data_IF_816351030666
#
_entry.id   IF_816351030666
#
_cell.length_a   1.000
_cell.length_b   1.000
_cell.length_c   1.000
_cell.angle_alpha   90.00
_cell.angle_beta   90.00
_cell.angle_gamma   90.00
#
_symmetry.space_group_name_H-M   'P 1'
#
loop_
_entity.id
_entity.type
_entity.pdbx_description
1 polymer ?
#
# COMPACT_ATOMS: atom_id res chain seq x y z
N UNK A 1 24.20 -16.52 -0.37
CA UNK A 1 23.26 -15.58 -0.88
C UNK A 1 21.75 -15.88 -1.15
N UNK A 2 20.76 -15.42 -0.66
CA UNK A 2 18.89 -15.74 -0.38
C UNK A 2 18.64 -15.56 -1.72
N UNK A 3 17.82 -16.35 -2.49
CA UNK A 3 17.21 -15.82 -3.85
C UNK A 3 15.78 -15.56 -3.75
N UNK A 4 15.65 -14.01 -3.71
CA UNK A 4 14.22 -13.09 -3.53
C UNK A 4 13.70 -13.02 -4.75
N UNK A 5 12.43 -13.68 -4.82
CA UNK A 5 11.96 -13.24 -6.14
C UNK A 5 10.91 -12.09 -5.74
N UNK A 6 11.28 -11.35 -7.10
CA UNK A 6 10.77 -9.70 -6.77
C UNK A 6 9.32 -9.78 -7.58
N UNK A 7 8.20 -10.24 -7.13
CA UNK A 7 6.82 -10.42 -7.55
C UNK A 7 6.22 -8.74 -7.63
N UNK A 8 6.04 -9.03 -8.77
CA UNK A 8 4.95 -7.41 -9.81
C UNK A 8 4.13 -7.66 -10.20
N UNK A 9 3.34 -6.65 -10.72
CA UNK A 9 2.24 -6.47 -12.12
C UNK A 9 0.83 -6.82 -11.23
N UNK A 10 -0.06 -7.62 -11.79
CA UNK A 10 -1.11 -8.14 -11.56
C UNK A 10 -2.34 -7.17 -12.23
N UNK A 11 -3.37 -7.49 -12.07
CA UNK A 11 -4.74 -6.96 -12.20
C UNK A 11 -5.46 -5.95 -11.75
N UNK A 12 -4.74 -4.41 -11.74
CA UNK A 12 -4.87 -3.56 -10.70
C UNK A 12 -4.66 -2.38 -12.09
N UNK A 13 -5.60 -0.98 -11.55
CA UNK A 13 -5.22 0.22 -12.05
C UNK A 13 -3.84 0.32 -12.12
N UNK A 14 -3.36 0.13 -10.83
CA UNK A 14 -1.65 0.31 -10.08
C UNK A 14 -0.54 -0.52 -10.96
N UNK A 15 -1.25 -1.22 -11.97
CA UNK A 15 0.18 -1.79 -12.84
C UNK A 15 1.48 -1.39 -13.07
N UNK A 16 1.02 -0.42 -13.79
CA UNK A 16 2.39 0.22 -14.18
C UNK A 16 3.21 0.71 -13.00
N UNK A 17 2.65 1.10 -12.13
CA UNK A 17 3.31 1.71 -11.05
C UNK A 17 4.11 0.54 -10.42
N UNK A 18 3.35 -0.56 -10.15
CA UNK A 18 4.03 -2.40 -9.60
C UNK A 18 5.72 -2.10 -10.61
N UNK A 19 5.41 -1.82 -11.92
CA UNK A 19 6.79 -2.40 -12.58
C UNK A 19 8.03 -1.20 -12.57
N UNK A 20 7.36 0.13 -12.58
CA UNK A 20 8.63 0.80 -11.96
C UNK A 20 9.00 0.58 -10.48
N UNK A 21 8.02 0.50 -9.50
CA UNK A 21 8.69 0.02 -8.11
C UNK A 21 9.22 -1.67 -8.16
N UNK A 22 8.80 -2.19 -9.05
CA UNK A 22 9.82 -3.14 -9.36
C UNK A 22 11.35 -3.05 -10.00
N UNK A 23 11.82 -2.16 -10.60
CA UNK A 23 12.79 -2.21 -11.71
C UNK A 23 13.70 -0.98 -10.34
N UNK A 24 13.14 -0.52 -9.28
CA UNK A 24 13.69 0.34 -8.11
C UNK A 24 14.12 -0.77 -7.11
N UNK A 25 13.40 -1.65 -6.91
CA UNK A 25 13.81 -2.75 -5.37
C UNK A 25 14.85 -3.60 -6.16
N UNK A 26 14.71 -4.17 -7.91
CA UNK A 26 15.24 -4.66 -8.48
C UNK A 26 17.23 -4.30 -8.19
N UNK A 27 17.37 -2.62 -8.61
CA UNK A 27 18.39 -2.29 -9.05
C UNK A 27 19.33 -1.89 -7.50
N UNK A 28 18.05 -1.83 -6.77
CA UNK A 28 19.00 -1.67 -5.49
C UNK A 28 19.22 -2.34 -4.34
N UNK A 29 18.84 -3.89 -4.60
CA UNK A 29 18.84 -5.05 -4.14
C UNK A 29 20.68 -4.84 -3.96
N UNK A 30 21.01 -5.24 -2.37
CA UNK A 30 22.04 -5.84 -2.06
C UNK A 30 22.49 -6.93 -3.05
N UNK A 31 23.20 -6.89 -3.61
CA UNK A 31 23.81 -8.20 -4.83
C UNK A 31 24.66 -8.92 -4.07
N UNK A 32 25.21 -8.77 -2.93
CA UNK A 32 26.20 -9.38 -1.79
C UNK A 32 25.38 -10.72 -0.89
N UNK A 33 24.01 -9.92 -0.82
CA UNK A 33 23.14 -10.72 -0.32
C UNK A 33 21.95 -11.78 -0.60
N UNK A 34 21.78 -10.90 -1.65
CA UNK A 34 20.56 -11.16 -2.57
C UNK A 34 20.77 -11.48 -4.07
N UNK A 35 19.96 -12.80 -4.36
CA UNK A 35 20.03 -12.85 -5.75
C UNK A 35 18.37 -12.68 -6.19
N UNK A 36 18.28 -11.41 -6.67
CA UNK A 36 16.89 -11.57 -7.23
C UNK A 36 16.54 -12.12 -8.39
N UNK A 37 15.19 -12.48 -8.22
CA UNK A 37 14.72 -13.12 -9.60
C UNK A 37 12.95 -12.65 -9.65
N UNK A 38 13.41 -11.60 -10.83
CA UNK A 38 12.19 -11.19 -11.48
C UNK A 38 11.20 -12.12 -11.63
N UNK A 39 9.91 -11.72 -11.19
CA UNK A 39 8.39 -12.82 -11.58
C UNK A 39 7.38 -11.54 -11.80
N UNK A 40 7.00 -11.88 -13.45
CA UNK A 40 5.81 -10.60 -13.47
C UNK A 40 4.60 -11.52 -13.11
N UNK A 41 3.45 -10.85 -12.64
CA UNK A 41 2.03 -11.33 -12.70
C UNK A 41 1.22 -10.66 -13.94
N UNK A 42 1.06 -11.04 -15.03
CA UNK A 42 0.10 -10.17 -15.99
C UNK A 42 -1.25 -10.37 -15.67
N UNK A 43 -1.82 -9.02 -16.42
CA UNK A 43 -3.28 -8.20 -16.04
C UNK A 43 -4.15 -9.50 -16.53
N UNK A 44 -3.68 -11.10 -17.02
CA UNK A 44 -4.89 -12.16 -17.05
C UNK A 44 -4.39 -13.03 -15.60
N UNK A 45 -3.57 -12.64 -14.73
CA UNK A 45 -3.02 -13.30 -13.73
C UNK A 45 -2.10 -14.55 -13.52
N UNK A 46 -1.45 -14.69 -14.89
CA UNK A 46 -0.38 -15.61 -14.89
C UNK A 46 0.72 -14.89 -14.91
N UNK A 47 1.51 -15.74 -13.90
CA UNK A 47 3.01 -15.53 -13.68
C UNK A 47 3.97 -15.87 -14.10
N UNK A 48 5.11 -15.33 -14.79
CA UNK A 48 6.03 -15.56 -15.55
C UNK A 48 7.36 -15.15 -15.31
N UNK A 49 8.29 -15.45 -15.55
CA UNK A 49 9.53 -15.18 -15.32
C UNK A 49 10.02 -14.21 -16.66
N UNK A 50 10.61 -13.18 -15.85
CA UNK A 50 10.79 -11.83 -16.80
C UNK A 50 12.43 -11.59 -17.07
N UNK A 51 12.60 -11.27 -18.01
CA UNK A 51 13.96 -10.75 -18.02
C UNK A 51 14.09 -9.55 -17.48
N UNK A 52 15.57 -9.01 -16.99
CA UNK A 52 15.73 -8.02 -16.10
C UNK A 52 15.49 -6.55 -17.18
N UNK A 53 15.10 -5.41 -16.08
CA UNK A 53 15.01 -4.48 -16.75
C UNK A 53 16.06 -3.42 -17.31
N UNK A 54 15.81 -3.35 -18.84
CA UNK A 54 17.15 -2.39 -18.86
C UNK A 54 17.41 -1.12 -18.13
N UNK A 55 18.66 -0.75 -18.46
CA UNK A 55 19.03 0.61 -17.51
C UNK A 55 18.16 1.74 -17.16
N UNK A 56 17.09 2.10 -16.62
CA UNK A 56 16.74 3.49 -16.17
C UNK A 56 15.47 3.28 -16.80
N UNK A 57 15.26 2.11 -16.73
CA UNK A 57 13.67 1.60 -17.77
C UNK A 57 12.51 0.73 -16.58
N UNK A 58 11.65 0.81 -16.78
CA UNK A 58 10.58 0.05 -15.81
C UNK A 58 11.31 -1.46 -16.61
N UNK A 59 10.45 -2.43 -15.27
CA UNK A 59 10.01 -3.93 -16.13
C UNK A 59 9.03 -3.51 -16.68
N UNK A 60 8.56 -5.07 -17.93
CA UNK A 60 7.74 -4.57 -19.20
C UNK A 60 7.53 -5.90 -19.20
N UNK A 61 6.20 -5.87 -19.03
CA UNK A 61 5.54 -7.61 -19.38
C UNK A 61 4.53 -8.03 -20.73
N UNK A 62 5.50 -7.10 -21.62
CA UNK A 62 5.30 -7.31 -23.19
C UNK A 62 5.78 -8.75 -23.30
N UNK A 63 5.32 -9.91 -24.29
CA UNK A 63 5.53 -11.17 -24.85
C UNK A 63 7.34 -11.47 -25.34
N UNK A 64 7.99 -10.64 -25.59
CA UNK A 64 9.38 -10.62 -25.56
C UNK A 64 9.88 -10.40 -24.63
N UNK A 65 9.45 -10.07 -23.10
CA UNK A 65 10.09 -9.98 -22.28
C UNK A 65 9.83 -11.19 -20.95
N UNK A 66 8.90 -12.28 -21.54
CA UNK A 66 8.45 -12.81 -20.98
C UNK A 66 9.34 -14.23 -21.09
N UNK A 67 9.92 -15.05 -20.13
CA UNK A 67 10.91 -16.31 -20.16
C UNK A 67 10.29 -17.13 -19.70
N UNK A 68 9.86 -18.50 -21.44
CA UNK A 68 9.34 -19.55 -20.91
C UNK A 68 7.53 -19.79 -20.64
N UNK A 69 7.46 -20.84 -20.79
CA UNK A 69 6.02 -20.50 -19.96
C UNK A 69 5.76 -20.29 -18.63
N UNK A 70 4.24 -20.21 -18.79
CA UNK A 70 3.45 -19.75 -17.14
C UNK A 70 4.00 -20.49 -16.14
N UNK A 71 4.47 -20.08 -15.12
CA UNK A 71 4.55 -20.79 -13.69
C UNK A 71 3.54 -21.24 -12.97
N UNK A 72 3.88 -22.41 -12.62
CA UNK A 72 2.77 -22.64 -11.51
C UNK A 72 3.36 -23.04 -10.25
N UNK A 73 2.82 -22.68 -9.21
CA UNK A 73 3.07 -23.06 -7.84
C UNK A 73 2.21 -23.77 -7.33
N UNK A 74 2.93 -24.83 -6.59
CA UNK A 74 1.76 -25.60 -5.59
C UNK A 74 1.88 -25.75 -3.99
N UNK A 75 0.83 -25.67 -3.13
CA UNK A 75 0.97 -25.22 -2.03
C UNK A 75 1.86 -27.04 -1.11
N UNK A 76 2.82 -26.92 -0.06
CA UNK A 76 3.47 -27.71 0.40
C UNK A 76 4.43 -27.96 -0.56
N UNK A 77 4.75 -27.31 -1.76
CA UNK A 77 6.14 -27.83 -2.25
C UNK A 77 7.06 -26.77 -2.42
N UNK A 78 8.68 -26.95 -2.69
CA UNK A 78 9.29 -25.90 -2.78
C UNK A 78 9.12 -25.08 -4.20
N UNK A 79 8.89 -23.64 -4.08
CA UNK A 79 8.91 -22.72 -5.13
C UNK A 79 10.57 -22.79 -5.73
N UNK A 80 10.54 -23.19 -7.08
CA UNK A 80 11.39 -23.21 -7.48
C UNK A 80 11.13 -22.09 -9.39
N UNK A 81 11.75 -21.92 -9.29
CA UNK A 81 11.93 -20.74 -11.05
C UNK A 81 13.60 -20.85 -11.47
N UNK A 82 13.22 -21.30 -12.69
CA UNK A 82 14.71 -21.54 -13.48
C UNK A 82 15.70 -22.40 -12.95
N UNK A 83 15.00 -23.43 -12.02
CA UNK A 83 16.35 -24.58 -11.16
C UNK A 83 17.00 -23.69 -10.36
N UNK A 84 16.43 -22.83 -9.65
CA UNK A 84 16.58 -21.75 -8.87
C UNK A 84 15.70 -22.08 -7.36
N UNK A 85 15.81 -22.01 -6.56
CA UNK A 85 14.51 -22.48 -5.28
C UNK A 85 14.84 -21.35 -4.58
N UNK A 86 13.22 -20.51 -4.63
CA UNK A 86 12.70 -19.32 -4.09
C UNK A 86 13.48 -19.52 -2.43
N UNK A 87 14.36 -18.81 -1.62
CA UNK A 87 13.93 -18.17 -0.26
C UNK A 87 13.26 -17.19 0.20
N UNK A 88 12.80 -16.35 -0.74
CA UNK A 88 12.05 -15.44 0.18
C UNK A 88 11.45 -14.66 -0.94
N UNK A 89 10.06 -14.20 -1.15
CA UNK A 89 9.31 -13.11 -1.76
C UNK A 89 9.23 -11.90 -1.77
N UNK A 90 9.58 -10.80 -2.23
CA UNK A 90 9.54 -9.41 -2.40
C UNK A 90 8.22 -8.94 -3.49
N UNK A 91 6.87 -9.04 -2.71
CA UNK A 91 5.66 -8.58 -2.98
C UNK A 91 5.82 -7.04 -3.49
N UNK A 92 5.10 -6.31 -4.78
CA UNK A 92 5.54 -5.22 -5.02
C UNK A 92 4.37 -5.22 -6.18
N UNK A 93 3.14 -5.79 -5.85
CA UNK A 93 1.87 -5.66 -6.99
C UNK A 93 1.42 -4.12 -5.65
N UNK A 94 1.10 -2.87 -6.31
CA UNK A 94 0.26 -2.60 -5.61
C UNK A 94 -1.43 -2.37 -6.19
N UNK A 95 -2.00 -1.63 -4.92
CA UNK A 95 -3.63 -2.04 -5.22
C UNK A 95 -4.28 -3.09 -4.90
N UNK A 96 -5.48 -3.12 -5.41
CA UNK A 96 -6.11 -4.48 -5.35
C UNK A 96 -6.01 -5.30 -5.82
N UNK A 97 -5.63 -6.51 -5.21
CA UNK A 97 -5.38 -7.57 -5.50
C UNK A 97 -4.11 -7.89 -4.66
N UNK A 98 -2.56 -7.22 -4.92
CA UNK A 98 -1.59 -6.83 -4.12
C UNK A 98 -1.64 -6.99 -2.80
N UNK A 99 -2.33 -5.83 -2.22
CA UNK A 99 -2.27 -5.21 -0.93
C UNK A 99 -3.42 -5.55 0.03
N UNK A 100 -4.39 -6.36 -0.46
CA UNK A 100 -5.76 -6.96 0.16
C UNK A 100 -6.02 -7.92 0.66
N UNK A 101 -4.56 -8.40 1.16
CA UNK A 101 -4.31 -10.16 1.75
C UNK A 101 -4.74 -11.10 0.46
N UNK A 102 -4.99 -11.42 -0.44
CA UNK A 102 -5.21 -12.29 -1.55
C UNK A 102 -3.33 -12.72 -1.75
N UNK A 103 -2.91 -11.82 -2.40
CA UNK A 103 -1.30 -12.06 -2.66
C UNK A 103 -0.94 -12.60 -1.54
N UNK A 104 -1.18 -12.28 0.13
CA UNK A 104 -0.36 -12.70 1.41
C UNK A 104 -0.87 -13.80 1.50
N UNK A 105 -2.41 -14.33 1.63
CA UNK A 105 -3.12 -15.28 1.46
C UNK A 105 -2.18 -16.87 0.44
N UNK A 106 -1.81 -16.34 -0.54
CA UNK A 106 -1.46 -17.07 -1.63
C UNK A 106 -0.07 -17.42 -1.29
N UNK A 107 0.75 -16.60 -0.43
CA UNK A 107 2.17 -17.16 -0.05
C UNK A 107 2.31 -17.66 0.93
N UNK A 108 1.36 -17.77 2.02
CA UNK A 108 1.23 -17.86 3.37
C UNK A 108 0.84 -19.54 2.42
N UNK A 109 0.07 -20.10 2.19
CA UNK A 109 -0.50 -21.46 1.35
C UNK A 109 0.77 -21.91 1.26
N UNK A 110 1.58 -20.94 -0.03
CA UNK A 110 3.12 -21.65 -0.46
C UNK A 110 3.70 -21.68 0.39
N UNK A 111 3.79 -21.22 1.79
CA UNK A 111 4.76 -21.61 3.08
C UNK A 111 6.38 -20.94 2.88
N UNK A 112 6.09 -19.80 1.69
CA UNK A 112 7.31 -18.94 1.99
C UNK A 112 7.16 -17.62 2.55
N UNK A 113 8.33 -16.95 2.70
CA UNK A 113 8.38 -15.83 3.84
C UNK A 113 8.55 -14.59 2.83
N UNK A 114 7.89 -13.54 3.46
CA UNK A 114 8.08 -12.60 2.06
C UNK A 114 7.70 -11.40 3.01
N UNK A 115 8.30 -10.28 1.88
CA UNK A 115 7.92 -8.86 2.72
C UNK A 115 6.74 -8.32 2.59
N UNK A 116 6.18 -7.40 4.16
CA UNK A 116 5.22 -7.06 4.19
C UNK A 116 4.36 -6.93 5.10
N UNK A 117 3.05 -6.88 5.30
CA UNK A 117 2.11 -7.22 6.11
C UNK A 117 1.72 -8.79 5.45
N UNK A 118 0.66 -9.32 6.75
CA UNK A 118 0.64 -10.74 6.46
C UNK A 118 -0.84 -10.71 5.86
N UNK A 119 -1.79 -11.21 6.02
CA UNK A 119 -3.03 -11.40 5.17
C UNK A 119 -4.34 -10.65 6.12
N UNK A 120 -4.14 -10.45 7.10
CA UNK A 120 -5.17 -9.98 7.75
C UNK A 120 -4.67 -8.44 8.28
N UNK A 121 -3.45 -7.90 8.15
CA UNK A 121 -3.18 -6.45 8.16
C UNK A 121 -3.04 -5.96 6.79
N UNK A 122 -2.98 -6.67 5.75
CA UNK A 122 -3.07 -6.05 4.10
C UNK A 122 -4.52 -5.99 4.29
N UNK A 123 -5.67 -7.23 4.82
CA UNK A 123 -7.13 -7.08 4.18
C UNK A 123 -7.82 -5.48 5.32
N UNK A 124 -7.13 -5.58 6.57
CA UNK A 124 -7.58 -4.87 7.12
C UNK A 124 -7.46 -3.52 6.42
N UNK A 125 -6.17 -2.79 6.24
CA UNK A 125 -5.42 -1.53 5.55
C UNK A 125 -6.14 -1.51 4.40
N UNK A 126 -6.60 -2.66 3.33
CA UNK A 126 -6.77 -1.81 2.55
C UNK A 126 -8.49 -1.21 2.57
N UNK A 127 -9.58 -2.37 3.49
CA UNK A 127 -10.42 -1.47 3.50
C UNK A 127 -10.50 -0.80 4.49
N UNK A 128 -11.17 1.04 3.95
CA UNK A 128 -11.09 1.65 4.43
C UNK A 128 -12.08 2.28 5.80
N UNK A 129 -12.95 1.26 5.73
CA UNK A 129 -14.52 1.15 6.98
C UNK A 129 -13.65 0.34 7.63
N UNK A 130 -12.73 -1.23 7.31
CA UNK A 130 -12.33 -1.56 8.53
C UNK A 130 -11.29 -0.75 9.35
N UNK A 131 -10.13 -0.59 8.56
CA UNK A 131 -9.08 0.82 9.58
C UNK A 131 -9.41 1.62 10.12
N UNK A 132 -10.70 2.72 9.79
CA UNK A 132 -11.35 3.74 10.52
C UNK A 132 -12.26 3.16 11.99
N UNK A 133 -12.58 2.06 11.56
CA UNK A 133 -13.33 1.28 13.14
C UNK A 133 -12.55 0.96 13.69
N UNK A 134 -11.19 0.00 13.29
CA UNK A 134 -9.81 -0.23 14.21
C UNK A 134 -9.42 0.82 15.19
N UNK A 135 -9.31 2.03 14.41
CA UNK A 135 -8.92 2.78 14.75
C UNK A 135 -9.66 4.08 15.39
N UNK A 136 -10.71 3.87 15.92
CA UNK A 136 -11.67 4.87 16.06
C UNK A 136 -11.60 4.34 17.73
N UNK A 137 -11.40 2.51 17.40
CA UNK A 137 -11.90 2.12 18.89
C UNK A 137 -10.44 2.17 19.96
N UNK A 138 -9.32 2.74 19.03
CA UNK A 138 -8.12 3.32 19.67
C UNK A 138 -7.90 4.80 20.14
N UNK A 139 -9.02 5.36 19.99
CA UNK A 139 -9.24 6.63 19.96
C UNK A 139 -7.93 7.38 19.12
N UNK A 140 -7.47 6.53 18.18
CA UNK A 140 -6.85 7.50 17.21
C UNK A 140 -8.20 8.28 16.09
N UNK A 141 -7.49 9.59 15.71
CA UNK A 141 -8.64 10.20 15.23
C UNK A 141 -8.74 10.06 13.53
N UNK A 142 -10.13 9.84 13.26
CA UNK A 142 -10.26 9.26 11.73
C UNK A 142 -11.63 10.66 11.59
N UNK A 143 -11.71 10.82 9.87
CA UNK A 143 -12.18 11.89 9.54
C UNK A 143 -13.74 11.12 9.69
N UNK A 144 -14.98 11.64 10.57
CA UNK A 144 -16.13 11.30 10.65
C UNK A 144 -17.01 10.61 9.06
N UNK A 145 -17.32 9.56 9.13
CA UNK A 145 -17.70 8.86 8.05
C UNK A 145 -19.19 7.98 8.19
N UNK A 146 -19.73 7.71 7.06
CA UNK A 146 -20.68 6.70 7.21
C UNK A 146 -20.69 5.70 5.61
N UNK A 147 -20.62 4.99 6.19
CA UNK A 147 -20.69 3.31 5.33
C UNK A 147 -21.99 3.00 4.86
N UNK A 148 -21.84 3.00 3.66
CA UNK A 148 -23.70 2.53 2.68
C UNK A 148 -23.04 1.30 1.42
N UNK A 149 -24.02 0.35 1.89
CA UNK A 149 -24.22 -0.69 1.14
C UNK A 149 -24.68 -0.95 0.03
N UNK A 150 -25.83 -0.11 -0.53
CA UNK A 150 -26.63 0.30 -1.22
C UNK A 150 -26.83 1.52 -1.35
N UNK A 151 -27.45 2.26 -2.80
CA UNK A 151 -27.89 3.26 -3.01
C UNK A 151 -29.02 4.28 -2.05
N UNK A 152 -29.94 3.65 -1.70
CA UNK A 152 -30.94 3.72 -1.05
C UNK A 152 -30.59 4.17 0.53
N UNK A 153 -29.48 3.89 1.16
CA UNK A 153 -28.83 4.53 2.49
C UNK A 153 -28.16 5.93 2.02
N UNK A 154 -27.67 6.44 0.93
CA UNK A 154 -26.81 7.57 0.82
C UNK A 154 -27.74 9.32 1.13
N UNK A 155 -28.77 9.55 1.13
CA UNK A 155 -29.15 10.05 1.31
C UNK A 155 -29.32 10.44 2.85
N UNK A 156 -29.87 9.72 3.26
CA UNK A 156 -30.14 9.14 4.67
C UNK A 156 -28.14 9.28 5.85
N UNK A 157 -27.32 8.64 5.12
CA UNK A 157 -25.62 8.94 5.63
C UNK A 157 -25.39 10.42 5.10
N UNK A 158 -25.48 10.98 3.74
CA UNK A 158 -25.05 12.06 3.46
C UNK A 158 -25.87 13.44 4.66
N UNK A 159 -27.38 13.00 5.26
CA UNK A 159 -27.74 14.00 6.18
C UNK A 159 -27.27 14.03 7.53
N UNK A 160 -26.34 13.10 7.83
CA UNK A 160 -25.33 12.72 8.73
C UNK A 160 -24.18 13.34 9.26
N UNK A 161 -23.41 13.17 7.75
CA UNK A 161 -22.35 13.56 7.59
C UNK A 161 -22.41 15.23 7.30
N UNK A 162 -23.46 15.64 6.45
CA UNK A 162 -23.11 16.96 5.77
C UNK A 162 -22.54 17.00 4.65
N UNK A 163 -22.82 18.48 3.82
CA UNK A 163 -22.05 18.98 2.41
C UNK A 163 -21.22 20.10 2.92
N UNK A 164 -20.26 20.05 2.64
CA UNK A 164 -19.35 19.14 1.18
C UNK A 164 -19.25 17.74 1.80
N UNK A 165 -19.36 16.61 0.95
CA UNK A 165 -18.38 15.50 1.56
C UNK A 165 -18.26 14.66 0.29
N UNK A 166 -17.03 13.51 0.65
CA UNK A 166 -16.53 12.65 -0.04
C UNK A 166 -16.58 11.36 0.10
N UNK A 167 -17.21 10.80 -1.19
CA UNK A 167 -17.97 9.64 -1.61
C UNK A 167 -17.00 8.82 -2.28
N UNK A 168 -16.33 7.76 -1.89
CA UNK A 168 -15.49 6.77 -1.88
C UNK A 168 -15.43 5.32 -1.78
N UNK A 169 -14.85 4.44 -2.53
CA UNK A 169 -15.03 3.03 -2.12
C UNK A 169 -14.01 2.57 -1.01
N UNK A 170 -14.47 1.63 -0.61
CA UNK A 170 -14.17 0.95 0.56
C UNK A 170 -12.33 0.20 0.42
N UNK A 171 -12.62 -0.34 -0.67
CA UNK A 171 -10.93 -1.17 -1.26
C UNK A 171 -10.59 -0.84 -2.42
N UNK A 172 -10.37 0.54 -2.14
CA UNK A 172 -9.89 0.60 -3.57
C UNK A 172 -8.95 2.02 -3.46
N UNK A 173 -7.64 2.05 -4.46
CA UNK A 173 -6.72 2.49 -3.86
C UNK A 173 -6.70 3.53 -5.58
N UNK A 174 -5.39 4.70 -5.42
CA UNK A 174 -5.03 5.73 -6.42
C UNK A 174 -6.29 6.40 -7.23
N UNK A 175 -7.26 6.88 -5.97
CA UNK A 175 -8.52 7.51 -6.16
C UNK A 175 -9.94 7.06 -7.10
N UNK A 176 -9.64 5.74 -7.65
CA UNK A 176 -10.41 5.21 -8.36
C UNK A 176 -12.02 5.38 -7.55
N UNK A 177 -12.61 5.90 -7.95
CA UNK A 177 -14.60 5.87 -7.65
C UNK A 177 -14.66 6.86 -6.61
N UNK A 178 -13.24 7.33 -6.44
CA UNK A 178 -13.48 8.71 -5.18
C UNK A 178 -14.74 10.38 -6.22
N UNK A 179 -15.05 11.20 -5.54
CA UNK A 179 -15.56 12.01 -5.86
C UNK A 179 -15.96 13.01 -4.52
N UNK A 180 -16.00 14.12 -5.01
CA UNK A 180 -16.36 15.52 -3.51
C UNK A 180 -17.87 15.74 -4.60
N UNK A 181 -18.73 15.50 -3.32
CA UNK A 181 -20.10 16.34 -3.40
C UNK A 181 -20.46 17.35 -2.92
N UNK A 182 -20.66 18.68 -3.64
CA UNK A 182 -20.64 19.50 -3.20
C UNK A 182 -22.54 19.60 -2.44
N UNK A 183 -23.51 19.27 -3.41
CA UNK A 183 -24.55 19.84 -2.90
C UNK A 183 -25.47 18.00 -3.26
N UNK A 184 -26.44 18.01 -2.74
CA UNK A 184 -27.47 16.66 -3.01
C UNK A 184 -27.98 16.28 -3.88
N UNK A 185 -27.68 17.30 -5.11
CA UNK A 185 -27.80 16.74 -6.59
C UNK A 185 -26.85 16.18 -7.11
N UNK A 186 -25.16 16.42 -6.53
CA UNK A 186 -24.62 15.87 -6.91
C UNK A 186 -23.66 13.92 -6.37
N UNK A 187 -24.90 13.55 -5.43
CA UNK A 187 -24.66 12.42 -4.74
C UNK A 187 -25.19 11.10 -5.35
N UNK A 188 -26.17 11.09 -6.09
CA UNK A 188 -26.57 9.63 -6.75
C UNK A 188 -25.48 9.26 -7.51
N UNK A 189 -24.99 10.15 -8.84
CA UNK A 189 -24.03 10.24 -9.43
C UNK A 189 -22.63 9.55 -9.20
N UNK A 190 -22.21 10.73 -7.90
CA UNK A 190 -20.91 9.63 -7.03
C UNK A 190 -21.24 8.58 -6.17
N UNK A 191 -22.09 7.91 -5.50
CA UNK A 191 -22.25 6.69 -5.42
C UNK A 191 -22.40 5.81 -6.34
N UNK A 192 -23.04 5.59 -7.26
CA UNK A 192 -23.22 4.49 -7.89
C UNK A 192 -21.74 4.76 -9.14
N UNK A 193 -21.11 5.69 -9.19
CA UNK A 193 -19.30 5.56 -9.67
C UNK A 193 -18.75 4.97 -8.45
N UNK A 194 -18.93 5.08 -7.08
CA UNK A 194 -17.95 4.36 -5.94
C UNK A 194 -18.78 2.65 -6.04
N UNK A 195 -20.09 2.39 -5.77
CA UNK A 195 -20.43 1.02 -6.25
C UNK A 195 -20.09 0.18 -7.75
N UNK A 196 -19.38 1.13 -8.57
CA UNK A 196 -19.10 0.64 -10.24
C UNK A 196 -17.62 -0.08 -9.41
N UNK A 197 -16.52 0.14 -8.21
CA UNK A 197 -15.57 -0.02 -7.46
C UNK A 197 -15.45 -1.20 -6.87
N UNK A 198 -16.72 -1.33 -6.07
CA UNK A 198 -16.86 -1.82 -4.74
C UNK A 198 -17.96 -1.96 -3.83
N UNK A 199 -18.61 -3.16 -3.09
CA UNK A 199 -20.15 -3.52 -2.65
C UNK A 199 -19.91 -2.24 -1.74
N UNK A 200 -19.00 -1.86 -1.43
CA UNK A 200 -19.41 -0.85 0.21
C UNK A 200 -18.23 0.25 0.09
N UNK A 201 -18.85 1.52 -0.20
CA UNK A 201 -19.04 2.93 -0.19
C UNK A 201 -19.15 3.97 1.05
N UNK A 202 -18.32 4.42 1.14
CA UNK A 202 -18.00 5.69 2.55
C UNK A 202 -18.75 6.93 1.97
N UNK A 203 -19.50 7.56 2.61
CA UNK A 203 -19.81 8.82 2.64
C UNK A 203 -18.83 9.43 3.92
N UNK A 204 -17.55 10.33 3.30
CA UNK A 204 -16.64 11.29 4.34
C UNK A 204 -16.85 12.66 4.57
N UNK A 205 -16.62 13.56 5.82
CA UNK A 205 -17.00 14.76 6.19
C UNK A 205 -15.67 15.05 5.07
N UNK A 206 -15.60 16.10 4.08
CA UNK A 206 -14.93 16.66 3.43
C UNK A 206 -13.93 17.74 4.03
N UNK A 207 -12.46 17.18 4.40
CA UNK A 207 -12.12 18.28 5.52
C UNK A 207 -10.70 18.98 4.50
N UNK A 208 -10.41 20.00 4.35
CA UNK A 208 -9.63 21.35 4.33
C UNK A 208 -8.17 21.00 4.70
N UNK A 209 -7.26 20.13 4.11
CA UNK A 209 -6.50 18.87 4.85
C UNK A 209 -5.04 19.18 4.15
N UNK A 210 -3.94 19.15 4.61
CA UNK A 210 -2.29 18.89 4.33
C UNK A 210 -2.21 17.43 4.40
N UNK A 211 -1.87 16.87 3.59
CA UNK A 211 -1.55 15.36 3.22
C UNK A 211 0.10 14.87 3.67
N UNK A 212 0.10 14.27 4.76
CA UNK A 212 0.80 14.16 5.48
C UNK A 212 1.19 12.95 5.69
N UNK A 213 2.24 12.22 5.20
CA UNK A 213 2.85 10.65 5.12
C UNK A 213 3.76 10.67 6.44
N UNK A 214 3.66 9.33 6.89
CA UNK A 214 4.44 8.78 7.26
C UNK A 214 5.07 7.91 6.97
N UNK A 215 6.28 7.25 6.49
CA UNK A 215 6.99 5.93 6.55
C UNK A 215 7.03 5.18 7.85
N UNK A 216 6.94 3.86 7.94
CA UNK A 216 7.11 3.16 8.88
C UNK A 216 7.91 1.76 8.61
N UNK A 217 8.69 1.44 9.47
CA UNK A 217 9.38 -0.43 9.03
C UNK A 217 9.63 -0.64 10.51
N UNK A 218 9.09 -2.23 10.54
CA UNK A 218 9.34 -3.23 11.71
C UNK A 218 8.20 -3.71 11.92
N UNK A 219 8.00 -4.18 13.07
CA UNK A 219 6.59 -4.52 14.11
C UNK A 219 6.76 -4.27 15.32
N UNK A 220 5.87 -4.12 16.02
CA UNK A 220 5.65 -3.35 17.24
C UNK A 220 7.34 -3.64 17.69
N UNK A 221 7.80 -2.24 18.47
CA UNK A 221 8.21 -1.31 18.28
C UNK A 221 8.62 -1.10 16.78
N UNK A 222 7.54 -0.08 15.92
CA UNK A 222 7.79 0.34 14.72
C UNK A 222 8.95 1.64 14.98
N UNK A 223 9.88 1.03 13.59
CA UNK A 223 10.73 2.82 13.29
C UNK A 223 9.58 3.28 12.21
N UNK A 224 9.30 4.68 13.01
CA UNK A 224 8.02 5.53 12.30
C UNK A 224 9.22 6.94 11.83
N UNK A 225 9.21 7.31 10.89
CA UNK A 225 10.63 8.37 9.93
C UNK A 225 9.54 9.42 10.45
N UNK A 226 10.27 10.69 10.78
CA UNK A 226 9.56 12.23 10.23
C UNK A 226 8.58 12.32 9.20
N UNK A 227 7.42 13.29 8.95
CA UNK A 227 6.77 12.74 8.10
C UNK A 227 6.94 14.28 7.21
N UNK A 228 6.46 13.59 5.86
CA UNK A 228 6.68 14.19 4.61
C UNK A 228 5.68 14.39 4.25
N UNK A 229 5.24 15.62 3.05
CA UNK A 229 3.80 16.20 2.48
C UNK A 229 4.03 15.85 1.03
N UNK A 230 2.53 16.00 0.49
CA UNK A 230 2.13 16.19 -0.68
C UNK A 230 1.74 17.19 -1.21
N UNK A 231 2.15 18.19 -1.78
CA UNK A 231 1.31 19.52 -1.72
C UNK A 231 1.40 19.51 -3.57
N UNK A 232 -0.32 19.40 -3.42
CA UNK A 232 -1.43 19.51 -4.30
C UNK A 232 -1.68 20.83 -4.84
N UNK A 233 -1.09 21.59 -6.49
CA UNK A 233 -1.92 22.63 -6.35
C UNK A 233 -3.58 22.37 -7.02
N UNK A 234 -4.44 21.67 -7.25
CA UNK A 234 -5.46 21.11 -7.24
C UNK A 234 -6.34 20.76 -6.23
N UNK A 235 -7.41 21.07 -6.17
CA UNK A 235 -8.41 20.23 -5.13
C UNK A 235 -8.46 19.23 -4.72
N UNK A 236 -8.15 18.12 -5.56
CA UNK A 236 -7.50 16.58 -4.93
C UNK A 236 -6.44 16.09 -5.45
N UNK A 237 -5.90 15.35 -4.88
CA UNK A 237 -4.90 14.34 -5.45
C UNK A 237 -5.45 13.56 -5.98
N UNK A 238 -5.90 13.22 -7.52
CA UNK A 238 -6.58 12.28 -8.12
C UNK A 238 -5.42 11.40 -9.15
N UNK A 239 -5.97 10.43 -9.53
CA UNK A 239 -4.95 9.45 -10.28
C UNK A 239 -3.81 10.15 -11.53
N UNK A 240 -4.25 11.16 -11.96
CA UNK A 240 -3.56 12.11 -13.08
C UNK A 240 -2.74 12.82 -12.36
N UNK A 241 -3.00 13.27 -11.07
CA UNK A 241 -2.11 14.44 -10.53
C UNK A 241 -0.80 13.32 -9.85
N UNK A 242 -1.01 11.97 -9.73
CA UNK A 242 -0.41 11.09 -8.89
C UNK A 242 1.32 10.57 -9.80
N UNK A 243 0.26 10.40 -10.94
CA UNK A 243 1.12 9.61 -12.12
C UNK A 243 1.72 10.40 -13.47
N UNK A 244 0.96 11.08 -14.13
CA UNK A 244 0.63 11.53 -15.16
C UNK A 244 1.27 13.09 -15.54
N UNK A 245 1.06 13.91 -13.96
CA UNK A 245 1.22 15.21 -14.32
C UNK A 245 2.20 15.40 -13.22
N UNK A 246 3.28 14.66 -13.40
CA UNK A 246 4.65 15.17 -12.55
C UNK A 246 4.55 16.95 -11.97
N UNK A 247 4.09 17.65 -12.95
CA UNK A 247 4.37 19.31 -13.06
C UNK A 247 3.37 19.92 -11.76
N UNK A 248 2.14 19.35 -11.36
CA UNK A 248 1.02 19.83 -10.56
C UNK A 248 1.34 19.52 -9.27
N UNK A 249 2.27 18.32 -8.35
CA UNK A 249 2.69 18.04 -7.53
C UNK A 249 4.04 17.79 -6.85
N UNK A 250 4.12 18.60 -5.74
CA UNK A 250 5.35 19.08 -5.07
C UNK A 250 5.17 17.80 -3.97
N UNK A 251 6.19 16.82 -3.76
CA UNK A 251 6.73 15.91 -2.96
C UNK A 251 7.62 16.81 -1.50
N UNK A 252 7.09 16.57 -0.61
CA UNK A 252 8.48 17.34 0.57
C UNK A 252 8.56 16.44 1.67
N UNK A 253 10.08 15.76 1.55
CA UNK A 253 10.80 14.27 2.18
C UNK A 253 10.42 14.71 3.84
N UNK A 254 10.07 15.96 4.10
CA UNK A 254 10.10 16.18 5.79
C UNK A 254 9.10 17.76 5.50
N UNK A 255 8.24 17.44 6.11
CA UNK A 255 6.59 18.42 6.65
C UNK A 255 6.90 19.74 7.37
N UNK A 256 6.67 20.64 6.67
CA UNK A 256 7.10 21.76 7.54
C UNK A 256 6.00 21.64 8.53
N UNK A 257 6.55 21.60 10.03
CA UNK A 257 5.35 21.65 10.80
C UNK A 257 5.92 21.52 11.88
N UNK A 258 5.14 21.61 13.30
CA UNK A 258 6.02 22.32 14.66
C UNK A 258 6.68 20.53 15.34
N UNK A 259 7.42 20.92 15.95
CA UNK A 259 7.33 19.36 16.98
C UNK A 259 6.82 19.05 17.70
N UNK A 260 6.01 18.99 18.51
CA UNK A 260 4.81 18.68 18.80
C UNK A 260 4.06 17.76 17.83
N UNK A 261 3.59 18.62 16.52
CA UNK A 261 2.47 17.70 15.63
C UNK A 261 3.54 16.30 14.89
N UNK A 262 4.32 17.25 15.19
CA UNK A 262 5.76 15.91 14.55
C UNK A 262 5.29 14.41 15.52
N UNK A 263 5.80 14.76 16.28
CA UNK A 263 5.62 13.92 17.59
C UNK A 263 4.29 13.00 17.46
N UNK A 264 2.91 14.02 17.59
CA UNK A 264 2.18 13.13 17.80
C UNK A 264 2.00 12.95 16.61
N UNK A 265 2.03 13.03 15.24
CA UNK A 265 1.60 12.24 14.18
C UNK A 265 2.18 11.10 14.39
N UNK A 266 3.81 11.07 14.77
CA UNK A 266 4.55 9.71 14.44
C UNK A 266 3.91 8.63 15.62
N UNK A 267 3.46 9.09 16.78
CA UNK A 267 2.90 8.44 17.91
C UNK A 267 1.65 7.46 17.45
N UNK A 268 0.69 8.70 16.67
CA UNK A 268 -0.34 7.89 15.69
C UNK A 268 -0.74 6.70 14.92
N UNK A 269 0.71 7.12 14.04
CA UNK A 269 1.39 5.95 13.01
C UNK A 269 1.76 5.14 13.76
N UNK A 270 2.31 5.08 14.93
CA UNK A 270 2.87 3.76 15.52
C UNK A 270 1.58 2.94 15.91
N UNK A 271 0.63 3.68 16.64
CA UNK A 271 -0.29 3.16 17.21
C UNK A 271 -1.37 2.82 15.76
N UNK A 272 -1.60 3.09 14.89
CA UNK A 272 -2.46 3.04 14.21
C UNK A 272 -1.78 1.45 12.95
N UNK A 273 -0.62 1.70 13.19
CA UNK A 273 0.21 0.17 12.82
C UNK A 273 -0.24 -0.61 13.14
N UNK A 274 -0.20 -0.84 15.11
CA UNK A 274 -0.28 -1.86 15.32
C UNK A 274 -1.56 -2.43 15.33
N UNK A 275 -2.48 -1.33 15.75
CA UNK A 275 -3.79 -1.99 15.90
C UNK A 275 -4.55 -2.29 14.51
N UNK A 276 -3.72 -2.11 13.35
CA UNK A 276 -4.41 -2.67 11.77
C UNK A 276 -3.12 -3.51 11.41
N UNK A 277 -2.48 -4.75 12.58
CA UNK A 277 -1.42 -5.71 12.31
C UNK A 277 -0.19 -5.41 10.98
N UNK A 278 -0.12 -4.07 11.21
CA UNK A 278 0.92 -4.49 10.60
C UNK A 278 2.52 -4.69 10.42
N UNK A 279 2.83 -4.94 9.20
CA UNK A 279 4.31 -5.93 9.43
C UNK A 279 5.55 -5.33 8.30
N UNK A 280 6.04 -5.54 9.47
CA UNK A 280 7.45 -5.06 7.57
C UNK A 280 7.66 -3.82 7.51
N UNK A 281 6.85 -2.99 6.35
CA UNK A 281 6.65 -1.68 6.41
C UNK A 281 5.38 -1.30 6.33
N UNK A 282 4.98 0.26 6.32
CA UNK A 282 4.06 0.71 5.12
C UNK A 282 4.42 2.30 5.35
N UNK A 283 3.49 3.04 4.51
CA UNK A 283 2.74 4.49 4.44
C UNK A 283 1.68 4.83 5.14
N UNK A 284 1.39 5.42 6.42
CA UNK A 284 0.44 5.76 7.10
C UNK A 284 0.39 7.33 6.60
N UNK A 285 -0.56 7.13 5.88
CA UNK A 285 -1.08 8.76 5.35
C UNK A 285 -2.34 9.80 5.91
N UNK A 286 -2.33 10.91 6.62
CA UNK A 286 -3.17 11.72 7.89
C UNK A 286 -3.78 12.81 7.00
N UNK A 287 -4.27 13.51 7.29
CA UNK A 287 -5.13 14.95 7.34
C UNK A 287 -5.04 15.54 8.11
N UNK A 288 -3.97 16.67 7.89
CA UNK A 288 -3.72 17.95 9.42
C UNK A 288 -4.82 18.89 8.70
N UNK A 289 -5.91 19.15 9.36
CA UNK A 289 -6.98 20.43 8.98
C UNK A 289 -6.26 21.61 9.24
N UNK A 290 -6.63 22.68 8.12
CA UNK A 290 -5.89 23.49 8.11
C UNK A 290 -6.88 24.90 8.77
N UNK A 291 -8.09 24.54 9.43
CA UNK A 291 -8.40 25.53 10.17
C UNK A 291 -8.35 24.86 11.55
N UNK A 292 -8.42 24.30 11.85
CA UNK A 292 -7.74 23.58 13.31
C UNK A 292 -6.70 22.71 14.15
N UNK A 293 -6.34 22.51 13.18
CA UNK A 293 -4.94 21.77 12.98
C UNK A 293 -4.90 20.27 14.18
N UNK A 294 -6.52 20.12 13.45
CA UNK A 294 -6.45 18.47 13.88
C UNK A 294 -5.63 17.45 12.98
N UNK A 295 -5.30 16.18 13.67
CA UNK A 295 -4.73 15.30 12.68
C UNK A 295 -5.40 14.06 12.88
N UNK A 296 -6.18 13.86 11.50
CA UNK A 296 -7.17 12.28 11.29
C UNK A 296 -6.43 11.50 10.27
N UNK A 297 -6.43 10.18 10.67
CA UNK A 297 -5.52 9.28 9.76
C UNK A 297 -6.92 9.44 8.41
N UNK A 298 -6.13 8.84 7.31
CA UNK A 298 -6.94 8.77 6.25
C UNK A 298 -6.82 7.34 5.83
N UNK A 299 -5.66 6.62 5.31
CA UNK A 299 -5.37 5.38 5.16
C UNK A 299 -4.28 4.72 5.10
N UNK A 300 -3.90 3.62 4.91
CA UNK A 300 -2.59 3.00 5.97
C UNK A 300 -2.03 1.85 4.51
N UNK A 301 -0.97 1.98 3.97
CA UNK A 301 -0.54 1.71 2.51
C UNK A 301 0.63 0.26 3.03
N UNK A 302 0.28 -0.69 3.07
CA UNK A 302 0.64 -2.05 2.95
C UNK A 302 2.27 -2.12 1.91
N UNK A 303 1.92 -2.03 0.93
CA UNK A 303 2.99 -2.03 -0.23
C UNK A 303 3.16 -0.58 -0.37
N UNK A 304 3.60 0.50 0.24
CA UNK A 304 4.08 1.90 -0.25
C UNK A 304 4.83 1.74 -1.96
N UNK A 305 4.53 2.98 -2.77
CA UNK A 305 5.39 2.61 -4.26
C UNK A 305 6.77 2.84 -4.16
N UNK A 306 7.95 1.94 -4.97
CA UNK A 306 9.52 1.92 -4.48
C UNK A 306 9.63 2.54 -5.41
N UNK A 307 9.02 3.74 -6.26
CA UNK A 307 9.17 4.79 -7.59
C UNK A 307 10.74 5.70 -7.06
N UNK A 308 11.18 5.98 -7.90
CA UNK A 308 12.13 6.82 -7.51
C UNK A 308 11.65 8.27 -7.52
N UNK A 309 10.36 8.71 -7.59
CA UNK A 309 9.47 9.66 -6.92
C UNK A 309 8.57 9.54 -5.71
N UNK A 310 8.77 8.04 -5.05
CA UNK A 310 8.14 7.41 -4.11
C UNK A 310 8.29 8.21 -2.71
N UNK A 311 7.27 8.71 -1.96
CA UNK A 311 7.72 9.55 -0.40
C UNK A 311 7.98 8.54 0.34
N UNK A 312 7.86 7.30 0.58
CA UNK A 312 8.44 6.18 1.66
C UNK A 312 9.61 5.82 1.00
N UNK A 313 10.32 5.78 0.18
CA UNK A 313 12.16 5.75 -0.02
C UNK A 313 12.77 7.06 0.28
N UNK A 314 11.99 7.64 -0.12
CA UNK A 314 13.08 9.34 0.36
C UNK A 314 12.56 9.54 1.58
N UNK A 315 11.38 9.72 2.22
CA UNK A 315 11.48 9.45 3.82
C UNK A 315 12.83 8.76 4.21
N UNK A 316 12.75 7.48 3.71
CA UNK A 316 14.03 6.59 4.65
C UNK A 316 15.37 7.15 4.65
N UNK A 317 15.59 7.71 2.83
CA UNK A 317 16.94 8.22 2.71
C UNK A 317 17.18 9.95 3.55
N UNK A 318 16.02 10.27 3.46
CA UNK A 318 16.58 11.90 4.01
C UNK A 318 16.69 11.71 5.38
N UNK A 319 16.48 10.22 5.84
CA UNK A 319 16.54 10.35 7.57
C UNK A 319 17.75 9.28 7.66
N UNK A 320 18.57 9.02 7.13
CA UNK A 320 19.89 8.18 6.52
C UNK A 320 19.96 6.58 6.61
N UNK A 321 18.36 6.38 6.30
CA UNK A 321 18.44 4.44 5.97
C UNK A 321 18.52 4.64 4.02
N UNK A 322 19.55 4.33 3.66
CA UNK A 322 19.32 3.88 2.06
C UNK A 322 18.09 2.97 2.06
N UNK A 323 18.22 3.31 0.37
CA UNK A 323 16.97 2.17 -0.27
C UNK A 323 17.48 0.43 -0.12
N UNK A 324 18.80 0.54 -0.30
CA UNK A 324 19.42 -0.81 -0.07
C UNK A 324 19.55 -1.08 1.44
N UNK A 325 19.45 -0.30 2.23
CA UNK A 325 19.61 -0.56 3.37
C UNK A 325 17.88 -1.11 4.04
N UNK A 326 16.98 -0.31 3.11
CA UNK A 326 15.69 -0.32 3.73
C UNK A 326 15.44 -1.48 3.43
N UNK A 327 15.71 -1.77 1.88
CA UNK A 327 15.40 -3.20 1.56
C UNK A 327 15.53 -4.39 2.68
N UNK A 328 17.05 -4.22 2.54
CA UNK A 328 17.65 -5.39 3.28
C UNK A 328 17.20 -5.86 4.94
N UNK A 329 16.82 -4.17 5.02
CA UNK A 329 16.04 -4.61 6.49
C UNK A 329 14.51 -5.07 6.57
N UNK A 330 13.73 -4.65 5.56
CA UNK A 330 12.38 -5.37 5.05
C UNK A 330 12.89 -6.93 5.25
N UNK A 331 13.47 -7.10 3.87
CA UNK A 331 13.81 -8.44 4.02
C UNK A 331 14.06 -9.28 5.18
N UNK A 332 14.88 -8.99 6.24
CA UNK A 332 15.41 -9.55 7.32
C UNK A 332 13.98 -9.38 8.50
N UNK A 333 13.30 -8.97 8.32
CA UNK A 333 11.58 -8.71 8.67
C UNK A 333 11.15 -9.74 8.60
N UNK A 334 10.68 -9.68 7.60
CA UNK A 334 9.89 -10.43 6.58
C UNK A 334 10.69 -12.13 7.22
N UNK A 335 11.67 -12.89 7.24
CA UNK A 335 12.31 -13.58 7.60
C UNK A 335 12.04 -13.83 8.98
N UNK A 336 12.46 -13.04 10.03
CA UNK A 336 11.90 -13.22 11.24
C UNK A 336 10.74 -13.26 11.79
N UNK A 337 9.92 -12.86 10.77
CA UNK A 337 8.12 -13.12 11.10
C UNK A 337 8.04 -14.25 10.87
N UNK A 338 8.62 -14.47 9.65
CA UNK A 338 7.98 -16.23 8.97
C UNK A 338 8.29 -17.33 10.36
N UNK A 339 9.93 -16.91 10.80
CA UNK A 339 10.34 -17.97 11.92
C UNK A 339 9.50 -18.27 12.96
N UNK A 340 9.03 -17.32 13.51
CA UNK A 340 8.13 -16.90 14.78
C UNK A 340 7.05 -17.44 14.34
N UNK A 341 6.17 -17.59 13.10
CA UNK A 341 4.88 -18.54 12.84
C UNK A 341 4.99 -20.08 13.64
N UNK A 342 4.00 -20.31 14.27
CA UNK A 342 3.63 -21.62 14.56
C UNK A 342 3.99 -22.89 13.88
N UNK A 343 5.17 -23.64 13.61
CA UNK A 343 5.31 -24.37 12.44
C UNK A 343 4.17 -25.74 13.05
N UNK A 344 3.06 -26.04 12.59
CA UNK A 344 2.12 -27.36 13.01
C UNK A 344 3.07 -28.39 12.78
N UNK A 345 3.67 -29.30 13.24
CA UNK A 345 4.12 -30.60 13.07
C UNK A 345 2.67 -31.86 12.60
N UNK A 346 2.86 -32.11 11.10
CA UNK A 346 1.93 -32.81 10.81
C UNK A 346 1.65 -33.66 12.10
N UNK A 347 0.81 -34.27 12.71
CA UNK A 347 0.88 -35.15 13.62
C UNK A 347 1.41 -36.55 12.57
N UNK A 348 2.39 -37.45 12.94
CA UNK A 348 2.27 -38.44 11.87
C UNK A 348 1.61 -39.59 12.26
N UNK A 349 0.64 -39.71 10.74
CA UNK A 349 0.04 -41.05 10.50
C UNK A 349 0.46 -42.35 10.80
#
# INVERSE_FOLDING_TARGET
MINVMILFGGNSPEHEVSLRSASTVYSRLDRRLFQPIPVGITRDGRFYRTAPPEDGQPFSLAKEKLIGEPLSFTPGKEIVVDNEKIDFVFPIAHGAFGEDGRLQGFLEMLGVPYAGCRTVGSAVCMDKDLTKRLCAAADIPVVPSETIRCAEEASAAAARIGFPLVVKPANAGSSCGVAKVKTESELTAAVENGFAFDSKVLLERCVNAREIECAVIGSAPFTVFPPGEVVTSSEFYDYESKYLNAGSTAIRTRADLPPQTIEKIRALAAEAAERCEVRGFARIDFFLEKETGDVFLNEINTLPGFTGGSLFPLMCEENGLSVTDALTKIIRLGLEEFDRQPKFESAAE
#
